data_IF_583790396106
#
_entry.id   IF_583790396106
#
_cell.length_a   1.000
_cell.length_b   1.000
_cell.length_c   1.000
_cell.angle_alpha   90.00
_cell.angle_beta   90.00
_cell.angle_gamma   90.00
#
_symmetry.space_group_name_H-M   'P 1'
#
loop_
_entity.id
_entity.type
_entity.pdbx_description
1 polymer ?
#
# COMPACT_ATOMS: atom_id res chain seq x y z
N UNK A 1 -16.13 -43.50 -71.62
CA UNK A 1 -16.65 -43.74 -69.85
C UNK A 1 -15.33 -43.38 -68.96
N UNK A 2 -15.30 -42.48 -67.95
CA UNK A 2 -14.63 -42.69 -66.86
C UNK A 2 -15.06 -41.58 -66.28
N UNK A 3 -15.53 -41.52 -65.12
CA UNK A 3 -16.84 -41.43 -64.16
C UNK A 3 -16.35 -39.96 -63.56
N UNK A 4 -16.79 -38.88 -63.54
CA UNK A 4 -16.84 -37.97 -62.61
C UNK A 4 -17.10 -38.23 -60.49
N UNK A 5 -16.23 -38.27 -59.94
CA UNK A 5 -16.69 -38.37 -58.74
C UNK A 5 -16.23 -36.82 -57.66
N UNK A 6 -17.32 -36.22 -57.21
CA UNK A 6 -17.73 -35.27 -56.69
C UNK A 6 -17.78 -35.32 -55.25
N UNK A 7 -16.70 -35.22 -54.48
CA UNK A 7 -16.89 -35.58 -52.94
C UNK A 7 -17.16 -34.05 -52.06
N UNK A 8 -18.04 -33.99 -51.94
CA UNK A 8 -18.82 -33.14 -51.11
C UNK A 8 -18.17 -33.31 -49.54
N UNK A 9 -16.72 -32.26 -49.31
CA UNK A 9 -16.76 -32.18 -47.74
C UNK A 9 -18.17 -31.17 -46.99
N UNK A 10 -18.84 -31.77 -45.98
CA UNK A 10 -19.36 -31.17 -45.01
C UNK A 10 -18.39 -30.95 -43.91
N UNK A 11 -17.86 -29.70 -44.33
CA UNK A 11 -17.69 -29.06 -42.61
C UNK A 11 -17.97 -29.22 -41.89
N UNK A 12 -17.66 -30.12 -40.26
CA UNK A 12 -18.05 -29.96 -39.37
C UNK A 12 -17.39 -28.33 -38.44
N UNK A 13 -17.91 -28.00 -38.19
CA UNK A 13 -17.46 -26.19 -37.49
C UNK A 13 -17.51 -27.28 -35.93
N UNK A 14 -16.49 -26.97 -35.17
CA UNK A 14 -16.54 -27.39 -33.82
C UNK A 14 -17.21 -25.82 -32.77
N UNK A 15 -18.27 -26.25 -32.65
CA UNK A 15 -18.78 -25.57 -30.83
C UNK A 15 -17.73 -25.43 -29.80
N UNK A 16 -16.45 -24.28 -30.35
CA UNK A 16 -16.01 -24.44 -28.70
C UNK A 16 -16.89 -23.47 -28.07
N UNK A 17 -17.67 -24.07 -27.13
CA UNK A 17 -18.09 -23.70 -25.75
C UNK A 17 -17.20 -22.97 -25.20
N UNK A 18 -16.98 -21.38 -25.34
CA UNK A 18 -15.88 -20.66 -24.21
C UNK A 18 -17.00 -21.26 -23.11
N UNK A 19 -16.16 -21.75 -21.85
CA UNK A 19 -16.47 -21.75 -20.96
C UNK A 19 -15.76 -20.36 -20.25
N UNK A 20 -17.16 -19.64 -19.84
CA UNK A 20 -17.22 -18.48 -19.19
C UNK A 20 -17.03 -18.46 -17.89
N UNK A 21 -15.65 -18.97 -17.38
CA UNK A 21 -14.96 -18.67 -16.63
C UNK A 21 -14.56 -17.55 -15.68
N UNK A 22 -16.16 -17.01 -15.32
CA UNK A 22 -16.30 -16.21 -14.47
C UNK A 22 -15.09 -15.63 -13.41
N UNK A 23 -14.26 -14.89 -13.13
CA UNK A 23 -13.32 -14.67 -12.89
C UNK A 23 -14.11 -14.45 -11.15
N UNK A 24 -13.39 -15.24 -10.59
CA UNK A 24 -13.79 -15.18 -9.16
C UNK A 24 -13.78 -13.80 -8.86
N UNK A 25 -14.47 -12.44 -8.50
CA UNK A 25 -14.50 -11.55 -7.89
C UNK A 25 -14.12 -11.46 -6.86
N UNK A 26 -12.57 -11.52 -6.68
CA UNK A 26 -11.53 -11.52 -5.59
C UNK A 26 -11.73 -10.72 -4.52
N UNK A 27 -11.88 -11.08 -3.13
CA UNK A 27 -12.46 -10.39 -1.51
C UNK A 27 -11.69 -9.07 -1.89
N UNK A 28 -11.97 -7.82 -1.89
CA UNK A 28 -11.19 -7.01 -1.38
C UNK A 28 -10.61 -6.96 -0.19
N UNK A 29 -9.09 -6.78 -0.97
CA UNK A 29 -8.10 -6.70 0.29
C UNK A 29 -7.98 -6.06 1.74
N UNK A 30 -7.99 -6.00 3.00
CA UNK A 30 -8.05 -5.46 3.84
C UNK A 30 -6.76 -5.07 4.58
N UNK A 31 -6.72 -3.62 4.51
CA UNK A 31 -6.18 -2.42 5.02
C UNK A 31 -5.82 -2.37 6.84
N UNK A 32 -5.06 -2.32 7.25
CA UNK A 32 -5.04 -2.08 8.77
C UNK A 32 -4.22 -0.80 8.94
N UNK A 33 -4.75 0.29 9.20
CA UNK A 33 -4.13 1.85 8.65
C UNK A 33 -3.98 2.03 10.07
N UNK A 34 -2.41 2.14 10.40
CA UNK A 34 -1.82 2.80 11.72
C UNK A 34 -2.04 4.32 11.62
N UNK A 35 -2.54 4.63 12.79
CA UNK A 35 -1.86 6.54 12.58
C UNK A 35 -1.70 6.93 13.82
N UNK A 36 -1.74 6.20 14.48
CA UNK A 36 -1.05 6.86 15.90
C UNK A 36 0.64 7.05 16.03
N UNK A 37 0.74 8.38 16.06
CA UNK A 37 2.09 9.31 16.76
C UNK A 37 2.50 9.04 17.87
N UNK A 38 3.72 8.77 18.47
CA UNK A 38 4.50 9.01 19.55
C UNK A 38 5.71 10.11 19.73
N UNK A 39 4.65 11.47 19.68
CA UNK A 39 6.21 12.17 18.86
C UNK A 39 5.23 13.22 18.69
N UNK A 40 5.67 14.35 17.43
CA UNK A 40 4.85 14.87 16.49
C UNK A 40 3.18 14.78 15.92
N UNK A 41 2.38 15.00 15.96
CA UNK A 41 0.78 14.64 15.67
C UNK A 41 0.34 15.38 14.58
N UNK A 42 1.00 15.23 13.32
CA UNK A 42 0.42 16.07 12.55
C UNK A 42 -1.38 15.90 11.88
N UNK A 43 -1.41 17.37 11.42
CA UNK A 43 -3.06 17.63 11.59
C UNK A 43 -3.87 16.22 10.14
N UNK A 44 -3.05 15.53 9.03
CA UNK A 44 -3.47 14.54 8.93
C UNK A 44 -3.56 13.45 9.23
N UNK A 45 -3.18 13.23 10.65
CA UNK A 45 -3.32 11.46 11.46
C UNK A 45 -4.41 12.08 12.54
N UNK A 46 -4.61 13.63 13.03
CA UNK A 46 -4.98 14.17 14.15
C UNK A 46 -6.48 13.60 14.15
N UNK A 47 -7.28 12.59 14.84
CA UNK A 47 -8.66 12.54 15.42
C UNK A 47 -8.81 13.46 16.16
N UNK A 48 -10.02 14.05 15.60
CA UNK A 48 -10.89 14.72 17.20
C UNK A 48 -11.70 14.07 17.61
N UNK A 49 -13.35 14.32 17.57
CA UNK A 49 -14.81 13.54 17.66
C UNK A 49 -14.82 12.05 16.76
N UNK A 50 -14.23 12.34 15.19
CA UNK A 50 -14.42 11.65 14.50
C UNK A 50 -12.79 10.88 13.73
N UNK A 51 -12.87 10.11 12.70
CA UNK A 51 -11.35 9.72 11.78
C UNK A 51 -10.66 11.08 11.68
N UNK A 52 -9.51 10.52 11.14
CA UNK A 52 -8.75 11.28 10.97
C UNK A 52 -9.04 11.80 9.15
N UNK A 53 -8.39 13.50 8.75
CA UNK A 53 -8.53 13.80 7.07
C UNK A 53 -7.96 12.41 6.44
N UNK A 54 -6.63 11.86 6.72
CA UNK A 54 -5.83 10.64 5.79
C UNK A 54 -6.95 9.43 6.09
N UNK A 55 -7.36 9.45 7.44
CA UNK A 55 -8.34 7.70 7.65
C UNK A 55 -9.92 8.04 6.76
N UNK A 56 -10.47 8.86 6.81
CA UNK A 56 -11.78 8.80 6.14
C UNK A 56 -11.28 9.25 4.50
N UNK A 57 -9.96 9.93 3.58
CA UNK A 57 -9.61 9.78 2.93
C UNK A 57 -9.54 8.28 1.95
N UNK A 58 -8.50 7.67 2.87
CA UNK A 58 -8.39 6.10 2.07
C UNK A 58 -9.49 5.40 2.38
N UNK A 59 -10.54 5.16 3.54
CA UNK A 59 -11.30 4.58 3.62
C UNK A 59 -12.04 4.83 2.22
N UNK A 60 -12.60 6.05 2.14
CA UNK A 60 -13.39 6.68 0.87
C UNK A 60 -12.68 5.97 -0.74
N UNK A 61 -11.53 6.10 -0.90
CA UNK A 61 -11.00 5.81 -1.86
C UNK A 61 -11.53 3.93 -1.99
N UNK A 62 -11.19 3.27 -0.94
CA UNK A 62 -11.28 1.56 -0.52
C UNK A 62 -13.19 1.90 -1.39
N UNK A 63 -13.51 3.08 -0.36
CA UNK A 63 -15.38 2.34 -0.67
C UNK A 63 -15.60 3.15 -2.54
N UNK A 64 -15.07 3.60 -3.01
CA UNK A 64 -15.43 4.53 -4.22
C UNK A 64 -14.15 3.05 -5.47
N UNK A 65 -13.78 2.59 -5.12
CA UNK A 65 -12.89 2.18 -6.09
C UNK A 65 -13.09 0.15 -5.76
N UNK A 66 -13.50 -0.34 -4.50
CA UNK A 66 -14.29 -1.53 -4.12
C UNK A 66 -12.64 -2.65 -4.07
N UNK A 67 -11.44 -2.04 -4.33
CA UNK A 67 -10.61 -2.72 -4.52
C UNK A 67 -10.33 -3.14 -3.02
N UNK A 68 -10.57 -2.35 -1.80
CA UNK A 68 -9.99 -2.81 -0.11
C UNK A 68 -10.60 -2.04 0.67
N UNK A 69 -10.70 -2.59 1.86
CA UNK A 69 -11.34 -2.30 2.79
C UNK A 69 -10.30 -1.38 3.98
N UNK A 70 -10.57 -0.56 4.42
CA UNK A 70 -9.78 -0.11 5.30
C UNK A 70 -10.24 -0.17 6.92
N UNK A 71 -9.59 -0.78 8.36
CA UNK A 71 -9.28 -0.93 9.05
C UNK A 71 -8.51 0.49 9.98
N UNK A 72 -9.23 1.81 10.62
CA UNK A 72 -8.11 2.43 11.21
C UNK A 72 -7.96 2.61 12.56
N UNK A 73 -6.64 2.50 12.81
CA UNK A 73 -6.10 2.46 14.50
C UNK A 73 -4.95 3.41 14.94
N UNK A 74 -5.73 3.66 15.85
CA UNK A 74 -4.53 4.56 16.66
C UNK A 74 -4.33 4.57 17.93
N UNK A 75 -4.84 3.08 18.37
CA UNK A 75 -4.40 1.79 19.66
C UNK A 75 -3.16 0.50 19.34
N UNK A 76 -1.80 1.14 18.95
CA UNK A 76 -1.03 -0.22 18.54
C UNK A 76 -1.28 -0.84 19.66
N UNK A 77 -1.38 -0.80 20.62
CA UNK A 77 -1.22 -1.66 21.94
C UNK A 77 -2.02 -3.21 21.87
N UNK A 78 -3.29 -2.89 21.35
CA UNK A 78 -4.83 -3.24 21.45
C UNK A 78 -4.90 -3.73 19.87
N UNK A 79 -4.59 -2.81 18.85
CA UNK A 79 -4.89 -3.46 17.96
C UNK A 79 -3.92 -4.08 16.77
N UNK A 80 -2.41 -3.77 17.23
CA UNK A 80 -1.23 -4.30 16.10
C UNK A 80 -0.83 -5.60 17.15
N UNK A 81 -1.41 -6.71 17.19
CA UNK A 81 -0.76 -7.78 17.51
C UNK A 81 -1.03 -9.35 16.86
N UNK A 82 -0.18 -10.24 16.91
CA UNK A 82 -0.40 -11.64 15.74
C UNK A 82 -1.49 -12.16 15.79
N UNK A 83 -2.69 -12.10 16.37
CA UNK A 83 -3.68 -12.73 15.98
C UNK A 83 -4.37 -11.21 15.10
N UNK A 84 -4.63 -10.50 15.37
CA UNK A 84 -5.39 -9.04 14.67
C UNK A 84 -4.57 -9.36 13.38
N UNK A 85 -3.33 -9.41 13.14
CA UNK A 85 -2.63 -8.99 11.93
C UNK A 85 -2.65 -10.20 10.50
N UNK A 86 -3.57 -11.37 11.27
CA UNK A 86 -4.27 -12.55 10.11
C UNK A 86 -5.30 -11.96 9.41
N UNK A 87 -6.00 -11.13 9.54
CA UNK A 87 -7.20 -10.50 8.94
C UNK A 87 -6.63 -9.03 8.39
N UNK A 88 -5.20 -9.54 8.50
CA UNK A 88 -4.91 -8.38 6.98
C UNK A 88 -4.39 -8.20 6.38
N UNK A 89 -4.19 -8.05 4.79
CA UNK A 89 -2.94 -8.53 3.83
C UNK A 89 -2.01 -7.02 3.50
N UNK A 90 -2.55 -5.92 4.17
CA UNK A 90 -1.62 -4.63 3.76
C UNK A 90 -1.79 -3.98 5.87
N UNK A 91 -0.79 -3.45 6.15
CA UNK A 91 -0.56 -2.49 7.00
C UNK A 91 -0.19 -1.31 6.57
N UNK A 92 -0.42 -0.29 6.53
CA UNK A 92 -0.40 1.02 6.33
C UNK A 92 0.13 2.08 7.24
N UNK A 93 1.17 2.61 7.38
CA UNK A 93 1.86 3.62 7.99
C UNK A 93 1.25 5.23 7.95
N UNK A 94 1.20 5.84 8.90
CA UNK A 94 1.11 7.09 8.91
C UNK A 94 1.53 7.58 9.96
N UNK A 95 2.42 7.45 10.27
CA UNK A 95 2.99 7.26 12.36
C UNK A 95 4.22 8.34 12.57
N UNK A 96 4.63 8.31 13.77
CA UNK A 96 5.66 9.02 14.55
C UNK A 96 6.27 8.83 15.35
N UNK A 97 7.51 8.27 15.54
CA UNK A 97 8.31 7.98 16.79
C UNK A 97 8.70 6.66 17.18
N UNK A 98 8.56 5.95 18.57
CA UNK A 98 8.35 4.65 18.60
C UNK A 98 7.00 4.51 19.06
N UNK A 99 6.43 3.64 18.39
CA UNK A 99 5.15 2.56 18.74
C UNK A 99 5.03 1.92 19.72
N UNK A 100 3.96 2.05 20.77
CA UNK A 100 3.53 0.67 21.50
C UNK A 100 3.42 -0.26 21.27
N UNK A 101 3.81 -1.06 20.22
CA UNK A 101 3.96 -2.05 19.98
C UNK A 101 4.75 -2.82 20.87
N UNK A 102 3.73 -4.06 21.21
CA UNK A 102 4.87 -4.86 21.47
C UNK A 102 5.82 -5.63 20.91
N UNK A 103 6.80 -5.81 21.82
CA UNK A 103 8.23 -6.57 20.83
C UNK A 103 7.81 -8.02 20.31
N UNK A 104 7.03 -8.65 20.84
CA UNK A 104 7.20 -10.04 20.48
C UNK A 104 5.43 -10.13 18.93
N UNK A 105 5.37 -9.01 18.96
CA UNK A 105 4.22 -9.09 17.82
C UNK A 105 4.78 -7.65 16.66
N UNK A 106 6.06 -7.35 16.91
CA UNK A 106 7.02 -6.46 16.54
C UNK A 106 7.93 -7.62 15.44
N UNK A 107 8.45 -8.48 16.25
CA UNK A 107 9.25 -9.64 15.98
C UNK A 107 8.42 -10.82 15.14
N UNK A 108 7.05 -10.92 15.23
CA UNK A 108 6.38 -11.60 14.78
C UNK A 108 6.21 -10.88 13.27
N UNK A 109 5.96 -9.62 13.25
CA UNK A 109 5.12 -8.62 11.91
C UNK A 109 6.72 -9.01 10.92
N UNK A 110 7.90 -8.47 11.44
CA UNK A 110 9.18 -8.53 10.34
C UNK A 110 9.62 -10.21 10.14
N UNK A 111 9.64 -10.90 11.40
CA UNK A 111 10.44 -11.84 10.72
C UNK A 111 8.82 -13.13 10.33
N UNK A 112 8.02 -13.25 10.29
CA UNK A 112 6.92 -14.19 9.91
C UNK A 112 5.87 -13.34 8.81
N UNK A 113 5.31 -12.45 9.28
CA UNK A 113 4.08 -11.56 8.73
C UNK A 113 4.38 -11.06 7.50
N UNK A 114 5.24 -9.84 7.34
CA UNK A 114 6.16 -9.95 6.00
C UNK A 114 6.78 -10.82 4.93
N UNK A 115 7.49 -11.68 5.29
CA UNK A 115 8.04 -12.98 4.47
C UNK A 115 7.11 -14.09 3.97
N UNK A 116 5.91 -14.25 4.80
CA UNK A 116 4.59 -14.78 3.89
C UNK A 116 3.36 -14.18 3.87
N UNK A 117 3.69 -13.00 2.83
CA UNK A 117 3.35 -12.24 1.78
C UNK A 117 2.14 -11.00 2.49
N UNK A 118 2.81 -10.16 3.75
CA UNK A 118 2.12 -9.29 4.03
C UNK A 118 2.90 -7.95 3.56
N UNK A 119 1.64 -7.04 3.25
CA UNK A 119 1.91 -5.99 2.49
C UNK A 119 1.83 -4.77 3.15
N UNK A 120 3.06 -3.80 2.87
CA UNK A 120 3.01 -2.86 3.98
C UNK A 120 3.65 -1.74 3.26
N UNK A 121 2.68 -0.63 3.85
CA UNK A 121 2.74 0.92 3.06
C UNK A 121 3.11 1.98 3.86
N UNK A 122 3.78 2.87 3.10
CA UNK A 122 4.30 4.14 3.93
C UNK A 122 3.90 5.38 3.70
N UNK A 123 3.25 6.56 4.39
CA UNK A 123 2.76 7.55 4.47
C UNK A 123 3.69 8.80 5.04
N UNK A 124 4.52 9.33 4.14
CA UNK A 124 4.80 10.80 4.31
C UNK A 124 5.88 10.41 6.00
N UNK A 125 5.26 10.69 7.10
CA UNK A 125 5.93 10.49 8.24
C UNK A 125 6.35 9.05 9.20
N UNK A 126 5.89 7.70 8.09
CA UNK A 126 6.55 7.07 8.26
C UNK A 126 7.83 6.63 8.44
N UNK A 127 8.78 7.44 7.48
CA UNK A 127 10.20 7.29 7.89
C UNK A 127 10.24 8.05 9.13
N UNK A 128 9.86 8.42 9.57
CA UNK A 128 10.05 9.25 10.97
C UNK A 128 9.96 8.12 11.90
N UNK A 129 9.50 7.36 11.97
CA UNK A 129 8.99 6.26 12.75
C UNK A 129 9.89 5.28 12.85
N UNK A 130 10.52 4.82 14.54
CA UNK A 130 11.39 3.95 15.12
C UNK A 130 12.57 4.01 14.55
N UNK A 131 13.48 5.33 15.11
CA UNK A 131 14.38 5.90 14.81
C UNK A 131 16.00 5.00 14.90
N UNK A 132 15.65 4.05 15.77
CA UNK A 132 16.85 3.47 16.58
C UNK A 132 16.75 1.89 16.29
N UNK A 133 15.66 1.57 15.35
CA UNK A 133 15.56 -0.16 15.30
C UNK A 133 15.32 -0.91 13.70
N UNK A 134 16.75 -1.23 14.00
CA UNK A 134 17.22 -1.44 12.26
C UNK A 134 16.30 -2.36 11.27
N UNK A 135 15.23 -3.38 12.00
CA UNK A 135 14.51 -3.71 10.96
C UNK A 135 13.25 -2.86 10.36
N UNK A 136 13.40 -1.90 11.03
CA UNK A 136 12.07 -0.68 10.39
C UNK A 136 12.77 -0.13 8.94
N UNK A 137 13.78 0.68 9.42
CA UNK A 137 14.37 1.87 8.64
C UNK A 137 14.85 0.56 7.69
N UNK A 138 15.31 -0.41 7.34
CA UNK A 138 16.07 -1.31 6.37
C UNK A 138 15.17 -1.84 5.71
N UNK A 139 13.39 -1.89 6.33
CA UNK A 139 12.65 -2.08 5.38
C UNK A 139 11.80 -1.17 4.52
N UNK A 140 11.80 0.39 5.70
CA UNK A 140 11.41 1.52 4.97
C UNK A 140 12.18 2.27 4.09
N UNK A 141 13.86 1.54 3.79
CA UNK A 141 14.63 2.05 3.23
C UNK A 141 14.88 3.84 3.68
N UNK A 142 15.39 3.97 4.83
CA UNK A 142 15.65 5.15 5.49
C UNK A 142 15.37 5.71 6.44
N UNK A 143 15.66 6.60 7.52
CA UNK A 143 15.28 7.16 8.63
C UNK A 143 15.21 9.07 8.16
N UNK A 144 14.35 9.34 8.57
CA UNK A 144 14.50 10.77 8.62
C UNK A 144 15.07 11.55 9.31
N UNK A 145 15.70 12.24 8.85
CA UNK A 145 16.83 13.14 9.69
C UNK A 145 16.50 15.22 9.40
N UNK A 146 15.10 15.12 8.42
CA UNK A 146 15.22 16.51 8.71
C UNK A 146 14.39 16.86 7.03
N UNK A 147 13.53 18.16 7.02
CA UNK A 147 13.15 18.84 5.51
C UNK A 147 13.75 20.29 5.36
N UNK A 148 14.67 20.85 4.77
CA UNK A 148 14.89 21.57 4.82
C UNK A 148 13.87 22.38 3.87
N UNK A 149 13.25 21.75 2.98
CA UNK A 149 11.89 22.15 2.23
C UNK A 149 10.72 21.83 2.72
N UNK A 150 10.22 22.75 3.42
CA UNK A 150 8.66 23.04 4.43
C UNK A 150 7.23 22.85 3.14
N UNK A 151 6.20 22.27 3.74
CA UNK A 151 5.30 22.24 2.91
C UNK A 151 4.48 22.96 1.85
N UNK A 152 4.82 24.14 2.27
CA UNK A 152 4.96 25.85 1.01
C UNK A 152 5.48 25.73 0.14
N UNK A 153 6.82 24.69 0.33
CA UNK A 153 8.27 24.67 -1.27
C UNK A 153 7.29 24.17 -2.65
N UNK A 154 7.40 24.48 -3.62
CA UNK A 154 6.52 24.09 -4.94
C UNK A 154 7.83 23.44 -5.34
N UNK A 155 7.74 22.02 -5.46
CA UNK A 155 8.59 20.89 -5.56
C UNK A 155 8.36 20.27 -7.47
N UNK A 156 9.45 19.43 -8.30
CA UNK A 156 9.49 19.27 -9.01
C UNK A 156 9.84 17.55 -8.68
N UNK A 157 8.83 16.62 -9.05
CA UNK A 157 9.18 15.26 -9.16
C UNK A 157 9.38 14.66 -9.80
N UNK A 158 10.54 14.29 -10.58
CA UNK A 158 10.74 13.18 -11.77
C UNK A 158 10.70 11.92 -11.64
N UNK A 159 9.73 11.51 -12.52
CA UNK A 159 9.24 9.66 -12.51
C UNK A 159 10.47 9.31 -13.30
N UNK A 160 10.85 8.32 -12.42
CA UNK A 160 12.33 7.18 -12.88
C UNK A 160 12.03 6.11 -13.51
N UNK A 161 10.63 5.62 -13.06
CA UNK A 161 9.77 4.49 -13.83
C UNK A 161 8.43 4.93 -14.67
N UNK A 162 8.43 5.07 -15.68
CA UNK A 162 7.17 5.70 -16.64
C UNK A 162 6.65 4.80 -17.19
N UNK A 163 7.29 3.25 -17.32
CA UNK A 163 6.03 2.44 -17.12
C UNK A 163 5.95 1.38 -16.02
N UNK A 164 5.91 1.79 -14.64
CA UNK A 164 5.94 1.01 -14.10
C UNK A 164 4.16 1.94 -13.90
N UNK A 165 3.21 0.69 -13.38
CA UNK A 165 1.66 1.27 -12.66
C UNK A 165 1.55 2.55 -11.76
N UNK A 166 2.27 1.96 -11.10
CA UNK A 166 2.20 2.62 -9.57
C UNK A 166 2.73 4.22 -9.78
N UNK A 167 3.31 4.84 -10.90
CA UNK A 167 3.37 6.15 -11.17
C UNK A 167 3.16 6.27 -12.74
N UNK A 168 2.80 5.45 -13.43
CA UNK A 168 2.66 5.76 -15.04
C UNK A 168 1.59 7.00 -15.25
N UNK A 169 0.18 6.89 -14.47
CA UNK A 169 -0.55 7.93 -14.11
C UNK A 169 0.22 9.87 -14.10
N UNK A 170 1.06 9.92 -13.49
CA UNK A 170 1.55 10.86 -13.08
C UNK A 170 2.73 11.02 -14.94
N UNK A 171 3.19 10.83 -15.76
CA UNK A 171 3.79 11.46 -16.47
C UNK A 171 5.41 11.30 -15.92
N UNK A 172 6.28 12.12 -16.81
CA UNK A 172 7.51 12.01 -16.50
C UNK A 172 7.54 12.97 -15.61
N UNK A 173 7.48 14.15 -15.48
CA UNK A 173 7.37 15.24 -14.41
C UNK A 173 5.89 15.38 -13.67
N UNK A 174 6.18 15.51 -12.51
CA UNK A 174 4.92 16.45 -11.98
C UNK A 174 5.06 17.61 -10.95
N UNK A 175 4.08 18.15 -10.81
CA UNK A 175 4.51 19.57 -9.49
C UNK A 175 3.04 19.84 -8.56
N UNK A 176 4.14 19.69 -7.45
CA UNK A 176 3.30 19.65 -5.89
C UNK A 176 3.48 20.73 -5.41
N UNK A 177 3.15 21.34 -4.31
CA UNK A 177 3.65 22.33 -3.34
C UNK A 177 3.85 20.97 -2.03
N UNK A 178 4.52 20.39 -1.36
CA UNK A 178 5.10 19.54 -0.49
C UNK A 178 6.31 19.76 0.76
N UNK A 179 6.57 19.33 1.77
CA UNK A 179 8.29 18.97 2.23
C UNK A 179 9.16 17.77 1.37
N UNK A 180 10.32 18.19 1.41
CA UNK A 180 10.94 17.20 0.99
C UNK A 180 12.01 16.70 2.65
N UNK A 181 12.02 15.47 2.77
CA UNK A 181 12.67 14.61 3.45
C UNK A 181 14.10 14.19 3.28
N UNK A 182 15.07 14.71 4.05
CA UNK A 182 15.93 13.89 4.11
C UNK A 182 16.16 12.49 4.65
N UNK A 183 16.76 11.59 4.23
CA UNK A 183 17.08 10.33 4.79
C UNK A 183 18.78 9.74 5.27
N UNK A 184 18.72 8.96 6.69
CA UNK A 184 19.81 8.48 7.23
C UNK A 184 19.86 7.19 6.38
N UNK A 185 20.86 5.99 6.71
CA UNK A 185 20.43 4.62 6.47
C UNK A 185 20.01 4.51 5.03
N UNK A 186 19.57 5.18 3.96
CA UNK A 186 19.35 5.38 2.86
C UNK A 186 19.64 3.97 1.73
N UNK A 187 18.88 3.40 1.36
CA UNK A 187 18.74 2.34 0.71
C UNK A 187 18.37 2.66 -0.82
N UNK A 188 18.97 3.00 -1.82
CA UNK A 188 18.81 3.50 -3.29
C UNK A 188 18.76 2.25 -4.42
#
# INVERSE_FOLDING_TARGET
MRHFFSVLLIGLCPLFLSANVGAEEEAPSRILFVTQSKGFVHGSVRRQETLAPSEIAFVQLGEQTGLFRVDCTQDCEADFTKDNLKNYDIVAFYTTGDLPIAEQDREYFFKEWIPNGGGVMGFHSAGDTYHNYEPYWDFMGGTFIGHPWGAGNTVTLTNHEPGNPLVESFGKEFVIKDEIYMYRHWQP
#
